data_IF_754999089554
#
_entry.id   IF_754999089554
#
_cell.length_a   1.000
_cell.length_b   1.000
_cell.length_c   1.000
_cell.angle_alpha   90.00
_cell.angle_beta   90.00
_cell.angle_gamma   90.00
#
_symmetry.space_group_name_H-M   'P 1'
#
loop_
_entity.id
_entity.type
_entity.pdbx_description
1 polymer ?
#
# COMPACT_ATOMS: atom_id res chain seq x y z
N UNK A 1 8.84 -22.14 -40.49
CA UNK A 1 7.97 -21.45 -40.74
C UNK A 1 7.52 -20.47 -39.04
N UNK A 2 8.38 -19.41 -39.06
CA UNK A 2 8.20 -17.91 -38.24
C UNK A 2 8.73 -16.75 -39.67
N UNK A 3 7.92 -16.70 -40.35
CA UNK A 3 7.72 -15.79 -41.29
C UNK A 3 6.81 -15.05 -40.66
N UNK A 4 7.11 -14.28 -39.43
CA UNK A 4 6.01 -13.57 -39.39
C UNK A 4 6.11 -11.87 -40.36
N UNK A 5 5.36 -11.75 -41.21
CA UNK A 5 4.62 -11.00 -41.87
C UNK A 5 4.42 -9.44 -41.25
N UNK A 6 3.89 -9.54 -40.33
CA UNK A 6 4.06 -8.30 -39.27
C UNK A 6 4.60 -7.92 -37.88
N UNK A 7 5.97 -7.73 -37.89
CA UNK A 7 7.07 -7.96 -36.89
C UNK A 7 6.79 -6.02 -36.22
N UNK A 8 6.09 -5.97 -36.75
CA UNK A 8 5.07 -4.02 -36.41
C UNK A 8 4.31 -4.06 -35.46
N UNK A 9 3.15 -4.58 -35.64
CA UNK A 9 2.13 -5.19 -35.37
C UNK A 9 1.70 -4.40 -33.43
N UNK A 10 2.42 -4.88 -32.73
CA UNK A 10 2.73 -3.96 -31.42
C UNK A 10 2.53 -2.46 -31.17
N UNK A 11 4.07 -2.64 -31.96
CA UNK A 11 4.15 -0.78 -32.15
C UNK A 11 3.49 0.01 -32.72
N UNK A 12 2.82 -0.22 -34.01
CA UNK A 12 1.52 0.72 -34.17
C UNK A 12 0.21 0.68 -33.00
N UNK A 13 0.27 -0.20 -32.25
CA UNK A 13 -0.43 -0.08 -31.38
C UNK A 13 -0.02 0.81 -30.17
N UNK A 14 1.38 1.12 -29.60
CA UNK A 14 2.35 1.89 -28.78
C UNK A 14 2.08 2.98 -28.87
N UNK A 15 2.05 3.36 -30.50
CA UNK A 15 2.00 4.83 -31.08
C UNK A 15 0.45 5.44 -31.03
N UNK A 16 -0.54 4.58 -31.11
CA UNK A 16 -1.94 4.92 -30.88
C UNK A 16 -2.32 4.91 -29.77
N UNK A 17 -2.05 4.21 -28.27
CA UNK A 17 -2.74 4.09 -26.87
C UNK A 17 -1.15 3.55 -25.86
N UNK A 18 -0.72 4.48 -25.67
CA UNK A 18 0.48 4.05 -24.86
C UNK A 18 -0.11 3.66 -23.53
N UNK A 19 -1.16 4.18 -22.67
CA UNK A 19 -1.20 3.60 -21.11
C UNK A 19 -1.54 2.28 -21.36
N UNK A 20 -2.79 1.91 -22.33
CA UNK A 20 -3.30 0.40 -22.82
C UNK A 20 -2.14 -0.41 -23.18
N UNK A 21 -1.52 0.22 -23.76
CA UNK A 21 -0.19 -0.46 -24.43
C UNK A 21 0.73 -1.26 -23.10
N UNK A 22 0.97 -0.04 -22.42
CA UNK A 22 1.90 -0.48 -21.09
C UNK A 22 1.66 -1.41 -20.07
N UNK A 23 0.00 -1.73 -19.69
CA UNK A 23 -0.69 -2.64 -19.41
C UNK A 23 -0.57 -3.54 -19.38
N UNK A 24 -0.66 -3.84 -20.82
CA UNK A 24 -0.62 -5.66 -21.12
C UNK A 24 0.65 -5.43 -21.82
N UNK A 25 1.32 -5.06 -22.11
CA UNK A 25 3.00 -5.24 -22.86
C UNK A 25 4.23 -4.48 -22.03
N UNK A 26 4.72 -5.43 -21.34
CA UNK A 26 6.08 -4.41 -20.28
C UNK A 26 7.36 -4.99 -21.51
N UNK A 27 7.65 -5.84 -22.17
CA UNK A 27 8.46 -6.33 -22.59
C UNK A 27 7.94 -6.45 -24.45
N UNK A 28 9.13 -6.14 -25.54
CA UNK A 28 8.97 -6.29 -26.62
C UNK A 28 10.02 -6.64 -27.52
N UNK A 29 9.94 -7.33 -28.66
CA UNK A 29 10.86 -8.09 -30.00
C UNK A 29 10.96 -7.58 -30.97
N UNK A 30 11.97 -6.38 -31.63
CA UNK A 30 11.95 -6.43 -32.84
C UNK A 30 13.34 -7.25 -33.30
N UNK A 31 12.81 -7.97 -34.58
CA UNK A 31 13.72 -8.81 -35.01
C UNK A 31 13.98 -8.12 -36.73
N UNK A 32 14.95 -7.65 -36.90
CA UNK A 32 15.26 -7.00 -38.39
C UNK A 32 16.49 -7.26 -38.91
N UNK A 33 16.46 -8.05 -40.09
CA UNK A 33 17.50 -8.93 -40.97
C UNK A 33 17.43 -10.09 -42.05
N UNK A 34 17.75 -10.20 -42.38
CA UNK A 34 18.24 -11.41 -43.65
C UNK A 34 18.31 -12.50 -43.01
N UNK A 35 18.60 -14.21 -43.70
CA UNK A 35 18.46 -15.43 -43.32
C UNK A 35 20.51 -15.16 -42.23
N UNK A 36 21.00 -14.60 -42.95
CA UNK A 36 22.39 -14.66 -42.69
C UNK A 36 22.97 -13.79 -41.66
N UNK A 37 22.23 -12.73 -41.33
CA UNK A 37 22.46 -11.60 -40.75
C UNK A 37 20.91 -10.98 -40.08
N UNK A 38 20.84 -11.15 -38.18
CA UNK A 38 19.54 -10.60 -38.04
C UNK A 38 20.26 -9.45 -36.99
N UNK A 39 19.17 -8.36 -36.92
CA UNK A 39 19.48 -7.53 -35.44
C UNK A 39 18.31 -7.56 -34.82
N UNK A 40 18.74 -7.45 -33.66
CA UNK A 40 18.09 -8.00 -32.44
C UNK A 40 17.90 -6.93 -31.75
N UNK A 41 16.15 -6.17 -31.16
CA UNK A 41 16.57 -5.22 -30.89
C UNK A 41 15.41 -5.52 -29.33
N UNK A 42 15.75 -5.75 -28.40
CA UNK A 42 14.78 -5.91 -27.16
C UNK A 42 14.49 -5.01 -26.35
N UNK A 43 13.02 -4.62 -26.45
CA UNK A 43 12.49 -2.88 -25.81
C UNK A 43 11.83 -3.09 -24.47
N UNK A 44 12.14 -2.71 -23.46
CA UNK A 44 11.51 -3.01 -21.95
C UNK A 44 11.01 -1.51 -21.50
N UNK A 45 9.88 -1.44 -21.13
CA UNK A 45 9.47 -0.38 -20.31
C UNK A 45 9.80 0.23 -18.88
N UNK A 46 11.02 0.04 -18.56
CA UNK A 46 11.68 0.55 -16.95
C UNK A 46 10.57 0.45 -15.94
N UNK A 47 9.22 0.07 -15.83
CA UNK A 47 8.44 0.09 -14.56
C UNK A 47 8.89 -0.74 -13.41
N UNK A 48 8.61 -2.06 -14.07
CA UNK A 48 9.12 -3.41 -12.85
C UNK A 48 10.64 -3.54 -13.54
N UNK A 49 10.96 -3.86 -12.11
CA UNK A 49 12.79 -3.77 -12.51
C UNK A 49 13.14 -5.22 -12.87
N UNK A 50 12.51 -6.14 -12.52
CA UNK A 50 12.61 -7.27 -13.46
C UNK A 50 12.25 -7.29 -14.82
N UNK A 51 12.03 -6.35 -15.70
CA UNK A 51 11.93 -6.08 -17.58
C UNK A 51 13.23 -6.21 -17.89
N UNK A 52 14.09 -5.37 -17.40
CA UNK A 52 16.03 -5.78 -18.25
C UNK A 52 16.47 -7.15 -18.59
N UNK A 53 16.03 -7.93 -17.42
CA UNK A 53 16.58 -9.19 -17.57
C UNK A 53 15.30 -10.31 -17.55
N UNK A 54 13.99 -10.14 -17.81
CA UNK A 54 13.22 -10.61 -18.65
C UNK A 54 12.73 -10.30 -20.09
N UNK A 55 13.25 -8.81 -20.47
CA UNK A 55 13.91 -8.82 -22.02
C UNK A 55 15.23 -9.40 -22.73
N UNK A 56 15.55 -9.79 -21.76
CA UNK A 56 17.02 -10.43 -22.33
C UNK A 56 16.56 -12.06 -22.72
N UNK A 57 16.18 -12.62 -21.46
CA UNK A 57 15.64 -13.83 -21.55
C UNK A 57 15.09 -14.39 -22.78
N UNK A 58 14.25 -13.14 -22.67
CA UNK A 58 13.09 -13.44 -24.08
C UNK A 58 14.04 -13.39 -25.46
N UNK A 59 15.18 -12.39 -26.06
CA UNK A 59 15.42 -12.29 -26.93
C UNK A 59 16.75 -13.35 -27.14
N UNK A 60 17.09 -13.86 -26.21
CA UNK A 60 18.07 -15.10 -26.12
C UNK A 60 17.69 -16.40 -26.32
N UNK A 61 16.08 -16.65 -26.09
CA UNK A 61 15.51 -17.53 -26.42
C UNK A 61 14.97 -17.59 -27.72
N UNK A 62 14.72 -16.42 -28.07
CA UNK A 62 14.61 -16.22 -29.93
C UNK A 62 15.65 -16.57 -30.41
N UNK A 63 16.92 -15.86 -30.14
CA UNK A 63 18.28 -16.35 -30.75
C UNK A 63 18.36 -18.32 -30.78
N UNK A 64 18.09 -18.90 -29.76
CA UNK A 64 18.13 -20.14 -29.53
C UNK A 64 16.94 -20.90 -29.99
N UNK A 65 15.86 -20.14 -30.37
CA UNK A 65 15.02 -21.11 -31.46
C UNK A 65 15.08 -21.16 -32.81
N UNK A 66 16.06 -19.74 -33.21
CA UNK A 66 16.07 -19.20 -34.83
C UNK A 66 16.93 -20.14 -35.31
N UNK A 67 18.60 -20.32 -34.34
CA UNK A 67 19.52 -21.34 -34.41
C UNK A 67 19.36 -22.78 -34.92
N UNK A 68 18.50 -23.29 -33.81
CA UNK A 68 18.45 -24.38 -33.18
C UNK A 68 17.29 -25.04 -34.11
N UNK A 69 16.04 -24.52 -34.77
CA UNK A 69 14.89 -24.58 -35.37
C UNK A 69 13.81 -25.23 -34.62
N UNK A 70 14.05 -25.11 -33.19
CA UNK A 70 13.54 -25.95 -32.14
C UNK A 70 12.48 -24.90 -31.40
N UNK A 71 11.35 -24.91 -31.44
CA UNK A 71 10.76 -23.62 -30.48
C UNK A 71 10.10 -24.60 -29.20
N UNK A 72 10.36 -25.59 -28.61
CA UNK A 72 10.21 -26.24 -27.32
C UNK A 72 11.53 -25.48 -26.55
N UNK A 73 12.42 -24.97 -26.53
CA UNK A 73 13.94 -24.26 -25.93
C UNK A 73 13.23 -23.24 -25.37
N UNK A 74 13.85 -23.23 -24.29
CA UNK A 74 13.26 -21.46 -23.61
C UNK A 74 13.96 -21.50 -22.20
N UNK A 75 14.65 -20.17 -22.57
CA UNK A 75 15.53 -19.63 -21.24
C UNK A 75 14.91 -19.20 -20.28
N UNK A 76 14.68 -19.33 -19.04
CA UNK A 76 14.39 -19.00 -18.10
C UNK A 76 15.35 -18.09 -16.86
N UNK A 77 15.36 -16.54 -16.77
CA UNK A 77 16.30 -15.92 -15.49
C UNK A 77 15.40 -15.55 -14.53
N UNK A 78 15.77 -16.12 -13.35
CA UNK A 78 15.50 -15.37 -12.28
C UNK A 78 16.88 -15.04 -11.35
N UNK A 79 16.66 -13.90 -10.64
CA UNK A 79 17.47 -13.44 -9.87
C UNK A 79 16.96 -13.74 -8.29
N UNK A 80 18.07 -14.58 -8.29
CA UNK A 80 18.26 -14.63 -6.43
C UNK A 80 19.68 -13.84 -6.16
N UNK A 81 18.83 -12.92 -4.62
CA UNK A 81 19.13 -12.26 -4.26
C UNK A 81 20.16 -12.56 -3.18
N UNK A 82 21.14 -12.17 -3.03
CA UNK A 82 22.20 -12.56 -2.61
C UNK A 82 21.72 -12.73 -1.11
N UNK A 83 22.60 -13.27 0.23
CA UNK A 83 22.44 -13.52 1.91
C UNK A 83 23.05 -11.67 1.96
N UNK A 84 22.12 -11.26 2.43
CA UNK A 84 22.48 -10.06 2.83
C UNK A 84 23.28 -10.16 4.40
N UNK A 85 24.32 -9.48 4.31
CA UNK A 85 25.57 -9.01 5.23
C UNK A 85 24.94 -8.26 6.69
N UNK A 86 25.36 -8.63 8.09
CA UNK A 86 24.54 -8.62 9.26
C UNK A 86 24.55 -7.06 9.10
N UNK A 87 25.41 -5.97 8.55
CA UNK A 87 25.72 -5.04 8.69
C UNK A 87 24.48 -4.01 7.74
N UNK A 88 24.12 -4.86 6.73
CA UNK A 88 22.76 -4.55 6.06
C UNK A 88 21.23 -4.98 6.66
N UNK A 89 21.47 -6.15 7.50
CA UNK A 89 20.07 -6.12 8.41
C UNK A 89 19.87 -5.19 9.09
N UNK A 90 21.08 -4.39 10.18
CA UNK A 90 21.01 -3.44 11.09
C UNK A 90 20.54 -2.12 10.71
N UNK A 91 20.91 -1.81 9.21
CA UNK A 91 20.63 -0.44 8.56
C UNK A 91 19.00 -0.48 7.85
N UNK A 92 18.66 -1.40 7.86
CA UNK A 92 16.95 -2.10 7.38
C UNK A 92 16.17 -1.81 8.36
N UNK A 93 16.64 -2.41 9.64
CA UNK A 93 16.24 -1.58 10.99
C UNK A 93 15.72 -0.63 10.99
N UNK A 94 17.18 0.38 10.65
CA UNK A 94 16.70 1.96 10.54
C UNK A 94 15.70 2.26 10.08
N UNK A 95 14.79 1.90 9.15
CA UNK A 95 13.63 1.78 8.35
C UNK A 95 12.21 1.74 8.65
N UNK A 96 12.26 0.88 10.42
CA UNK A 96 11.80 1.26 10.95
C UNK A 96 10.82 2.41 11.86
N UNK A 97 10.24 3.21 10.80
CA UNK A 97 10.19 4.27 11.46
C UNK A 97 8.44 4.18 11.61
N UNK A 98 7.25 2.77 11.17
CA UNK A 98 6.59 3.09 10.85
C UNK A 98 6.44 1.89 12.31
N UNK A 99 6.81 1.53 13.10
CA UNK A 99 6.93 1.29 14.54
C UNK A 99 6.57 2.48 15.75
N UNK A 100 7.55 3.69 15.36
CA UNK A 100 7.38 4.80 15.54
C UNK A 100 6.22 5.32 15.52
N UNK A 101 5.61 5.25 13.80
CA UNK A 101 3.81 6.33 13.42
C UNK A 101 3.13 5.40 14.43
N UNK A 102 2.87 3.80 14.22
CA UNK A 102 2.18 3.55 14.86
C UNK A 102 2.02 3.58 16.38
N UNK A 103 2.90 3.72 16.88
CA UNK A 103 3.13 3.88 18.44
C UNK A 103 2.23 5.55 18.73
N UNK A 104 3.20 6.50 17.53
CA UNK A 104 2.61 7.62 18.17
C UNK A 104 1.31 7.98 18.18
N UNK A 105 0.66 7.28 16.53
CA UNK A 105 -0.63 7.55 16.47
C UNK A 105 -2.25 6.88 17.47
N UNK A 106 -1.28 5.32 18.13
CA UNK A 106 -2.17 4.97 18.87
C UNK A 106 -1.90 5.78 20.56
N UNK A 107 -0.43 6.43 20.84
CA UNK A 107 -0.41 6.96 21.97
C UNK A 107 -1.36 8.45 22.15
N UNK A 108 -1.55 8.90 20.92
CA UNK A 108 -2.48 10.31 20.39
C UNK A 108 -3.89 9.73 20.37
N UNK A 109 -4.34 8.53 19.75
CA UNK A 109 -5.48 8.19 20.13
C UNK A 109 -6.07 7.88 21.45
N UNK A 110 -5.05 7.68 22.61
CA UNK A 110 -5.45 6.94 23.96
C UNK A 110 -5.22 7.80 24.46
N UNK A 111 -4.93 9.54 24.54
CA UNK A 111 -4.49 10.48 24.83
C UNK A 111 -6.18 11.16 24.71
N UNK A 112 -7.07 10.87 23.68
CA UNK A 112 -8.15 11.59 23.42
C UNK A 112 -9.08 10.71 24.19
N UNK A 113 -9.19 9.38 23.86
CA UNK A 113 -9.62 8.37 25.25
C UNK A 113 -9.50 8.60 26.81
N UNK A 114 -8.61 8.76 27.49
CA UNK A 114 -8.53 9.55 28.40
C UNK A 114 -9.24 10.46 28.97
N UNK A 115 -9.08 11.37 27.56
CA UNK A 115 -9.63 12.74 28.02
C UNK A 115 -11.18 13.08 27.93
N UNK A 116 -11.71 12.11 27.23
CA UNK A 116 -13.39 11.68 27.20
C UNK A 116 -13.90 11.39 28.20
N UNK A 117 -13.35 10.24 29.15
CA UNK A 117 -13.55 10.41 30.46
C UNK A 117 -13.27 11.23 31.45
N UNK A 118 -12.76 12.18 31.80
CA UNK A 118 -12.59 13.77 32.82
C UNK A 118 -13.65 14.51 31.99
N UNK A 119 -14.43 14.67 31.39
CA UNK A 119 -15.82 15.22 30.95
C UNK A 119 -16.95 14.55 32.15
N UNK A 120 -17.07 13.10 32.24
CA UNK A 120 -18.06 12.66 33.20
C UNK A 120 -17.27 13.40 34.87
N UNK A 121 -15.83 13.02 35.05
CA UNK A 121 -15.44 13.22 36.49
C UNK A 121 -16.30 15.20 36.60
N UNK A 122 -15.60 15.91 35.16
CA UNK A 122 -16.21 16.85 35.74
C UNK A 122 -18.08 17.45 36.16
N UNK A 123 -18.22 16.72 35.45
CA UNK A 123 -20.15 16.98 35.37
C UNK A 123 -20.56 15.81 36.79
N UNK A 124 -19.83 15.21 37.46
CA UNK A 124 -20.35 14.33 38.94
C UNK A 124 -19.84 15.96 39.62
N UNK A 125 -18.77 16.30 39.98
CA UNK A 125 -18.05 17.31 40.42
C UNK A 125 -19.03 18.82 40.54
N UNK A 126 -19.09 18.89 39.45
CA UNK A 126 -20.23 20.47 39.26
C UNK A 126 -21.70 20.31 39.55
N UNK A 127 -22.48 18.62 39.04
CA UNK A 127 -23.64 18.43 40.19
C UNK A 127 -23.20 18.35 41.33
N UNK A 128 -22.41 18.38 42.05
CA UNK A 128 -22.86 18.32 43.38
C UNK A 128 -23.22 19.83 43.97
N UNK A 129 -23.02 20.57 43.17
CA UNK A 129 -24.14 22.03 43.76
C UNK A 129 -25.16 21.98 43.13
N UNK A 130 -25.56 21.28 41.94
CA UNK A 130 -26.86 21.32 41.50
C UNK A 130 -27.62 20.07 41.96
N UNK A 131 -27.53 18.72 41.99
CA UNK A 131 -28.26 17.90 42.55
C UNK A 131 -28.26 17.76 44.05
N UNK A 132 -27.23 17.72 44.65
CA UNK A 132 -27.43 18.00 46.26
C UNK A 132 -27.84 19.37 46.73
N UNK A 133 -27.69 20.36 46.37
CA UNK A 133 -28.62 21.78 46.39
C UNK A 133 -29.75 21.40 45.98
N UNK A 134 -30.43 20.91 45.05
CA UNK A 134 -31.85 20.64 44.94
C UNK A 134 -32.91 20.09 45.72
N UNK A 135 -31.12 18.74 46.27
CA UNK A 135 -32.26 17.82 47.33
C UNK A 135 -32.28 18.85 49.25
N UNK A 136 -31.33 19.22 49.11
CA UNK A 136 -31.28 20.06 50.20
C UNK A 136 -32.57 21.32 50.41
N UNK A 137 -32.89 21.91 48.95
CA UNK A 137 -34.02 23.06 48.64
C UNK A 137 -35.08 21.92 49.22
N UNK A 138 -35.39 21.07 48.42
CA UNK A 138 -36.58 20.09 48.41
C UNK A 138 -36.80 19.69 50.17
N UNK A 139 -36.44 19.42 50.61
CA UNK A 139 -36.03 18.96 52.27
C UNK A 139 -36.54 19.89 53.08
N UNK A 140 -35.60 21.05 52.94
CA UNK A 140 -36.19 22.36 53.55
C UNK A 140 -37.60 22.94 53.20
N UNK A 141 -38.09 22.56 51.94
CA UNK A 141 -39.53 23.38 51.79
C UNK A 141 -39.75 22.35 52.28
N UNK A 142 -39.80 21.00 52.49
CA UNK A 142 -40.77 19.70 53.10
C UNK A 142 -40.49 20.19 54.65
N UNK A 143 -39.82 20.14 55.24
CA UNK A 143 -39.91 20.85 56.95
C UNK A 143 -40.38 22.42 56.96
N UNK A 144 -40.59 23.31 56.27
CA UNK A 144 -41.10 24.23 56.61
C UNK A 144 -42.89 24.46 56.18
N UNK A 145 -43.28 23.33 55.70
CA UNK A 145 -44.43 23.58 55.30
C UNK A 145 -45.34 22.96 56.58
N UNK A 146 -44.82 22.09 57.54
CA UNK A 146 -45.41 21.97 58.94
C UNK A 146 -46.32 22.34 60.26
N UNK A 147 -46.02 23.62 59.86
CA UNK A 147 -46.31 24.48 61.19
C UNK A 147 -47.66 25.48 61.00
N UNK A 148 -48.60 25.09 60.52
CA UNK A 148 -49.99 25.84 60.82
C UNK A 148 -51.01 25.45 59.93
N UNK A 149 -52.07 24.82 61.06
CA UNK A 149 -52.65 25.38 62.48
C UNK A 149 -53.50 24.27 63.12
N UNK A 150 -53.37 24.02 64.25
CA UNK A 150 -54.25 22.64 64.90
C UNK A 150 -54.81 24.02 65.93
N UNK A 151 -56.20 24.44 65.37
CA UNK A 151 -57.02 25.30 66.28
C UNK A 151 -58.54 25.24 66.34
N UNK A 152 -59.00 24.20 66.17
CA UNK A 152 -60.75 24.02 66.72
C UNK A 152 -60.98 22.66 67.38
#
# INVERSE_FOLDING_TARGET
>A
MFLCRSCCFPFTQAGRDLPSFNQHNIVSLSIEGDVDTADILAIFNNQPFHTPPLALALADTAVVRAVTANNNITITTSNHPLPRTDIEKLTMDQRQNLGFQIGFNLAFGMSFLAASFVIFLIQERSSEWGAKGLLLLLLLSVTKGGHQTVNR
#
